data_IF_629166313653
#
_entry.id   IF_629166313653
#
_cell.length_a   1.000
_cell.length_b   1.000
_cell.length_c   1.000
_cell.angle_alpha   90.00
_cell.angle_beta   90.00
_cell.angle_gamma   90.00
#
_symmetry.space_group_name_H-M   'P 1'
#
loop_
_entity.id
_entity.type
_entity.pdbx_description
1 polymer ?
#
# COMPACT_ATOMS: atom_id res chain seq x y z
N UNK A 1 -33.89 -55.69 14.67
CA UNK A 1 -33.68 -54.74 15.10
C UNK A 1 -32.20 -53.62 15.07
N UNK A 2 -32.31 -53.08 14.15
CA UNK A 2 -30.83 -52.24 13.65
C UNK A 2 -30.86 -51.15 14.15
N UNK A 3 -30.23 -50.74 15.13
CA UNK A 3 -30.25 -49.56 15.69
C UNK A 3 -28.98 -48.39 14.69
N UNK A 4 -29.96 -47.63 14.36
CA UNK A 4 -29.38 -46.69 13.52
C UNK A 4 -28.68 -45.04 14.16
N UNK A 5 -27.32 -45.37 14.25
CA UNK A 5 -26.69 -44.07 15.00
C UNK A 5 -26.33 -42.95 13.99
N UNK A 6 -27.34 -42.04 14.04
CA UNK A 6 -27.47 -40.63 13.65
C UNK A 6 -26.17 -39.98 13.97
N UNK A 7 -24.65 -39.74 13.56
CA UNK A 7 -23.62 -39.19 14.25
C UNK A 7 -24.24 -37.63 13.58
N UNK A 8 -24.52 -36.93 14.99
CA UNK A 8 -24.80 -35.61 14.61
C UNK A 8 -23.52 -35.00 14.44
N UNK A 9 -22.63 -34.64 13.23
CA UNK A 9 -21.77 -33.87 13.39
C UNK A 9 -22.17 -31.99 13.59
N UNK A 10 -21.80 -31.65 14.55
CA UNK A 10 -21.80 -30.17 15.07
C UNK A 10 -20.68 -29.84 14.30
N UNK A 11 -20.81 -29.17 13.14
CA UNK A 11 -19.53 -28.40 12.49
C UNK A 11 -19.53 -26.65 13.53
N UNK A 12 -18.60 -27.06 13.95
CA UNK A 12 -18.53 -25.40 14.71
C UNK A 12 -17.41 -24.71 13.93
N UNK A 13 -18.54 -23.85 13.01
CA UNK A 13 -18.27 -22.98 12.39
C UNK A 13 -17.39 -21.86 13.42
N UNK A 14 -16.32 -21.89 13.42
CA UNK A 14 -15.42 -21.11 13.27
C UNK A 14 -15.64 -19.54 12.83
N UNK A 15 -16.67 -18.91 13.58
CA UNK A 15 -16.68 -17.27 13.32
C UNK A 15 -15.19 -16.79 13.13
N UNK A 16 -14.01 -16.66 12.51
CA UNK A 16 -13.53 -15.93 12.58
C UNK A 16 -13.90 -14.82 13.17
N UNK A 17 -13.30 -13.78 14.52
CA UNK A 17 -13.91 -12.46 14.83
C UNK A 17 -13.34 -11.91 13.51
N UNK A 18 -14.76 -10.95 12.91
CA UNK A 18 -13.71 -10.00 11.89
C UNK A 18 -12.76 -9.00 12.16
N UNK A 19 -11.14 -9.14 12.07
CA UNK A 19 -10.32 -8.39 12.31
C UNK A 19 -10.44 -7.16 12.24
N UNK A 20 -10.79 -6.60 13.94
CA UNK A 20 -10.96 -5.35 13.92
C UNK A 20 -9.65 -4.45 13.89
N UNK A 21 -9.20 -3.36 13.84
CA UNK A 21 -8.26 -2.55 14.03
C UNK A 21 -8.19 -1.53 14.77
N UNK A 22 -7.53 -1.31 15.72
CA UNK A 22 -7.87 -0.24 16.82
C UNK A 22 -6.25 0.37 16.83
N UNK A 23 -6.38 1.51 16.94
CA UNK A 23 -5.18 2.21 17.32
C UNK A 23 -4.29 1.75 18.31
N UNK A 24 -4.54 0.93 19.02
CA UNK A 24 -3.78 0.22 19.71
C UNK A 24 -2.78 -1.13 18.90
N UNK A 25 -3.73 -1.21 18.16
CA UNK A 25 -2.91 -2.55 17.97
C UNK A 25 -1.85 -1.96 16.60
N UNK A 26 -2.28 -0.68 16.22
CA UNK A 26 -0.96 0.01 15.19
C UNK A 26 -0.24 0.34 15.78
N UNK A 27 -0.28 0.45 16.85
CA UNK A 27 1.13 0.72 18.50
C UNK A 27 2.24 -0.42 18.24
N UNK A 28 1.41 -1.55 17.86
CA UNK A 28 2.34 -2.78 17.76
C UNK A 28 3.50 -2.13 16.99
N UNK A 29 4.54 -2.07 17.12
CA UNK A 29 5.98 -1.86 16.13
C UNK A 29 6.71 -3.44 15.46
N UNK A 30 6.47 -4.26 16.39
CA UNK A 30 6.54 -5.60 15.68
C UNK A 30 6.18 -6.23 14.15
N UNK A 31 5.02 -5.93 14.23
CA UNK A 31 4.02 -6.08 12.53
C UNK A 31 4.13 -4.95 12.10
N UNK A 32 3.51 -3.79 12.76
CA UNK A 32 3.22 -2.11 11.61
C UNK A 32 4.52 -1.48 11.68
N UNK A 33 4.56 -0.60 10.87
CA UNK A 33 5.18 0.25 10.54
C UNK A 33 4.83 1.76 10.12
N UNK A 34 4.85 2.89 11.07
CA UNK A 34 4.80 4.17 10.77
C UNK A 34 5.67 4.59 9.51
N UNK A 35 5.13 5.12 8.47
CA UNK A 35 5.96 5.35 7.23
C UNK A 35 5.51 7.09 7.09
N UNK A 36 4.86 8.06 8.18
CA UNK A 36 4.54 8.81 8.35
C UNK A 36 3.65 9.47 9.19
N UNK A 37 3.97 10.49 9.66
CA UNK A 37 3.22 10.97 10.58
C UNK A 37 3.29 12.09 11.45
N UNK A 38 1.90 12.59 11.57
CA UNK A 38 1.98 14.14 11.69
C UNK A 38 1.47 14.35 13.13
N UNK A 39 2.17 15.44 14.26
CA UNK A 39 1.68 16.06 15.65
C UNK A 39 3.14 15.33 16.70
N UNK A 40 3.27 15.74 17.27
CA UNK A 40 3.88 15.52 18.72
C UNK A 40 3.34 14.35 19.38
N UNK A 41 3.65 13.25 20.01
CA UNK A 41 4.05 12.06 20.72
C UNK A 41 2.59 11.17 20.19
N UNK A 42 2.44 11.11 19.23
CA UNK A 42 2.19 9.76 18.83
C UNK A 42 0.07 9.86 18.68
N UNK A 43 -0.37 10.81 19.02
CA UNK A 43 -1.31 11.11 19.03
C UNK A 43 -2.13 11.70 17.36
N UNK A 44 -1.27 11.98 16.81
CA UNK A 44 -1.46 12.64 15.51
C UNK A 44 -2.10 11.91 14.65
N UNK A 45 -2.28 12.35 13.27
CA UNK A 45 -2.48 11.34 12.16
C UNK A 45 -1.23 10.73 11.91
N UNK A 46 -1.43 9.76 11.12
CA UNK A 46 -0.51 8.92 11.03
C UNK A 46 -0.41 7.80 9.86
N UNK A 47 -0.12 7.44 8.82
CA UNK A 47 -0.08 6.23 8.14
C UNK A 47 1.29 4.84 8.71
N UNK A 48 0.32 3.87 8.46
CA UNK A 48 1.13 2.53 8.78
C UNK A 48 1.34 1.77 7.64
N UNK A 49 2.17 0.56 7.98
CA UNK A 49 2.10 -0.36 6.78
C UNK A 49 1.77 -1.85 7.69
N UNK A 50 1.57 -2.64 7.50
CA UNK A 50 1.40 -3.92 7.90
C UNK A 50 2.29 -4.75 7.37
N UNK A 51 3.63 -5.12 8.20
CA UNK A 51 5.09 -5.77 7.14
C UNK A 51 4.51 -6.98 7.00
N UNK A 52 3.61 -7.68 7.56
CA UNK A 52 3.05 -9.09 7.39
C UNK A 52 2.60 -9.34 6.06
N UNK A 53 2.11 -8.23 5.63
CA UNK A 53 0.90 -8.31 4.13
C UNK A 53 1.93 -7.76 2.66
N UNK A 54 3.26 -7.61 3.45
CA UNK A 54 4.32 -6.97 1.62
C UNK A 54 4.00 -7.97 1.11
N UNK A 55 3.74 -8.44 0.02
CA UNK A 55 4.32 -9.51 -1.36
C UNK A 55 4.66 -9.04 -2.52
N UNK A 56 5.26 -9.49 -3.03
CA UNK A 56 5.72 -9.58 -4.61
C UNK A 56 5.53 -10.13 -5.65
N UNK A 57 5.33 -9.96 -6.84
CA UNK A 57 4.85 -10.55 -7.92
C UNK A 57 5.01 -9.85 -8.88
N UNK A 58 5.10 -10.71 -9.97
CA UNK A 58 5.20 -10.26 -11.14
C UNK A 58 4.09 -9.61 -11.92
N UNK A 59 3.75 -8.41 -12.70
CA UNK A 59 2.65 -8.40 -13.15
C UNK A 59 3.15 -8.07 -15.27
N UNK A 60 1.55 -7.43 -15.44
CA UNK A 60 1.58 -7.70 -16.85
C UNK A 60 2.65 -7.12 -17.89
N UNK A 61 2.93 -7.28 -18.54
CA UNK A 61 3.86 -6.75 -19.78
C UNK A 61 5.46 -6.12 -19.39
N UNK A 62 5.61 -7.05 -18.30
CA UNK A 62 7.25 -7.17 -17.36
C UNK A 62 7.08 -6.14 -16.22
N UNK A 63 6.02 -5.27 -15.68
CA UNK A 63 6.10 -5.04 -14.41
C UNK A 63 6.38 -5.44 -13.16
N UNK A 64 6.43 -4.86 -12.39
CA UNK A 64 6.79 -5.12 -10.67
C UNK A 64 5.73 -4.99 -10.40
N UNK A 65 5.01 -5.90 -9.02
CA UNK A 65 4.23 -6.09 -8.39
C UNK A 65 4.31 -5.65 -7.16
N UNK A 66 3.79 -4.99 -6.31
CA UNK A 66 4.09 -4.67 -4.89
C UNK A 66 2.13 -5.09 -4.10
N UNK A 67 1.67 -5.91 -2.95
CA UNK A 67 0.17 -5.79 -2.29
C UNK A 67 0.52 -5.62 -1.48
N UNK A 68 0.37 -4.62 -0.55
CA UNK A 68 -0.08 -4.81 0.88
C UNK A 68 -1.31 -4.06 1.66
N UNK A 69 -1.32 -4.05 2.66
CA UNK A 69 -2.16 -3.39 3.75
C UNK A 69 -1.88 -1.81 4.50
N UNK A 70 -2.54 -1.20 4.46
CA UNK A 70 -2.07 0.50 4.52
C UNK A 70 -2.94 0.35 5.72
N UNK A 71 -2.52 1.70 6.90
CA UNK A 71 -3.37 2.26 7.54
C UNK A 71 -3.22 3.39 7.62
N UNK A 72 -4.40 4.68 7.84
CA UNK A 72 -4.10 5.58 7.72
C UNK A 72 -5.36 5.94 9.14
N UNK A 73 -4.18 6.38 10.34
CA UNK A 73 -4.82 6.53 11.15
C UNK A 73 -5.18 8.54 11.30
N UNK A 74 -6.40 8.61 11.63
CA UNK A 74 -7.35 10.12 12.38
C UNK A 74 -7.88 10.37 13.45
N UNK A 75 -7.00 10.23 14.42
CA UNK A 75 -7.41 10.62 15.66
C UNK A 75 -8.83 11.83 15.80
N UNK A 76 -8.52 12.75 15.54
CA UNK A 76 -9.39 13.48 15.60
C UNK A 76 -10.85 13.40 14.72
N UNK A 77 -10.66 12.57 13.98
CA UNK A 77 -12.02 12.20 13.28
C UNK A 77 -12.65 10.73 13.55
N UNK A 78 -11.86 9.93 14.50
CA UNK A 78 -12.45 9.02 15.00
C UNK A 78 -12.20 8.02 13.99
N UNK A 79 -11.21 7.97 13.06
CA UNK A 79 -10.85 7.17 12.10
C UNK A 79 -9.55 6.32 11.53
N UNK A 80 -9.91 5.04 11.39
CA UNK A 80 -8.43 4.04 11.22
C UNK A 80 -9.58 3.58 9.64
N UNK A 81 -8.29 3.95 8.38
CA UNK A 81 -8.78 3.67 7.04
C UNK A 81 -8.13 2.31 6.81
N UNK A 82 -8.37 1.76 6.46
CA UNK A 82 -7.50 -0.13 6.12
C UNK A 82 -7.92 -0.11 4.35
N UNK A 83 -6.69 0.01 3.99
CA UNK A 83 -6.73 0.07 2.03
C UNK A 83 -5.73 -0.67 1.76
N UNK A 84 -6.17 -2.20 1.23
CA UNK A 84 -5.21 -3.09 -0.19
C UNK A 84 -4.96 -2.46 -0.76
N UNK A 85 -3.55 -2.24 -1.08
CA UNK A 85 -2.95 -1.30 -2.21
C UNK A 85 -1.79 -2.43 -2.66
N UNK A 86 -2.06 -2.17 -4.56
CA UNK A 86 -1.30 -2.61 -5.15
C UNK A 86 -0.84 -1.57 -5.70
N UNK A 87 0.76 -1.56 -5.40
CA UNK A 87 2.04 -0.85 -6.29
C UNK A 87 2.15 -1.74 -7.36
N UNK A 88 2.31 -0.90 -8.65
CA UNK A 88 2.81 -1.50 -9.93
C UNK A 88 4.25 -0.67 -10.99
N UNK A 89 5.46 -1.35 -10.71
CA UNK A 89 6.43 -0.57 -11.25
C UNK A 89 6.76 -1.29 -12.59
N UNK A 90 6.81 0.04 -13.67
CA UNK A 90 7.22 -0.30 -14.84
C UNK A 90 8.72 -0.12 -15.08
N UNK A 91 9.24 -0.85 -14.92
CA UNK A 91 10.80 -0.93 -14.51
C UNK A 91 11.67 0.00 -16.06
N UNK A 92 11.13 -0.12 -17.03
CA UNK A 92 11.49 0.58 -18.33
C UNK A 92 11.33 2.06 -18.11
N UNK A 93 10.55 2.72 -16.87
CA UNK A 93 10.72 3.74 -16.64
C UNK A 93 11.04 4.11 -15.00
N UNK A 94 11.92 3.41 -14.79
CA UNK A 94 12.97 3.98 -13.73
C UNK A 94 13.63 5.23 -13.93
N UNK A 95 14.46 5.63 -13.13
CA UNK A 95 15.33 6.78 -13.39
C UNK A 95 16.12 6.66 -13.69
N UNK A 96 17.13 5.82 -13.92
CA UNK A 96 18.31 5.18 -14.66
C UNK A 96 17.22 4.90 -15.87
N UNK A 97 16.76 4.44 -16.37
CA UNK A 97 16.46 4.35 -17.94
C UNK A 97 16.24 5.39 -18.40
N UNK A 98 15.54 6.34 -17.82
CA UNK A 98 14.93 7.62 -17.88
C UNK A 98 16.41 8.87 -18.52
N UNK A 99 17.42 8.77 -17.45
CA UNK A 99 18.25 9.22 -18.19
C UNK A 99 19.33 8.89 -18.91
N UNK A 100 19.41 7.51 -19.45
CA UNK A 100 19.98 6.88 -20.93
C UNK A 100 19.05 7.78 -22.01
N UNK A 101 18.13 8.02 -21.54
CA UNK A 101 17.09 8.65 -22.88
C UNK A 101 17.48 10.04 -23.32
N UNK A 102 17.49 10.64 -22.19
CA UNK A 102 17.83 12.31 -22.60
C UNK A 102 19.57 12.54 -22.70
N UNK A 103 19.56 13.46 -23.72
CA UNK A 103 20.19 14.32 -24.05
C UNK A 103 21.58 14.93 -23.13
N UNK A 104 22.33 15.43 -23.67
CA UNK A 104 23.67 16.16 -23.05
C UNK A 104 22.85 17.40 -22.10
N UNK A 105 22.44 18.46 -23.02
CA UNK A 105 21.30 19.36 -22.84
C UNK A 105 20.18 19.15 -21.57
N UNK A 106 19.15 18.26 -21.78
CA UNK A 106 18.42 17.46 -20.44
C UNK A 106 18.98 17.25 -19.20
N UNK A 107 20.23 16.07 -19.27
CA UNK A 107 20.94 16.21 -18.23
C UNK A 107 21.86 17.32 -17.39
N UNK A 108 22.17 18.07 -18.58
CA UNK A 108 22.66 19.27 -17.65
C UNK A 108 21.81 20.41 -16.56
N UNK A 109 20.59 19.98 -17.07
CA UNK A 109 18.79 20.57 -16.48
C UNK A 109 18.67 19.91 -15.27
N UNK A 110 18.44 20.23 -13.94
CA UNK A 110 17.92 19.81 -12.75
C UNK A 110 16.11 19.76 -13.23
N UNK A 111 15.99 20.76 -13.38
CA UNK A 111 14.57 21.24 -13.56
C UNK A 111 13.91 19.88 -15.13
N UNK A 112 14.84 19.99 -15.68
CA UNK A 112 14.38 19.24 -17.16
C UNK A 112 14.51 17.38 -16.48
N UNK A 113 15.25 17.32 -15.75
CA UNK A 113 15.32 16.00 -14.82
C UNK A 113 14.11 15.68 -14.23
N UNK A 114 13.79 16.72 -13.51
CA UNK A 114 13.04 16.51 -12.67
C UNK A 114 11.30 16.17 -13.22
N UNK A 115 10.70 17.74 -14.38
CA UNK A 115 9.97 17.23 -14.88
C UNK A 115 9.71 15.85 -15.56
N UNK A 116 10.81 15.43 -16.51
CA UNK A 116 11.21 14.36 -17.13
C UNK A 116 10.41 13.30 -16.61
N UNK A 117 11.13 13.04 -15.20
CA UNK A 117 10.76 12.20 -14.24
C UNK A 117 9.34 12.17 -13.78
N UNK A 118 8.61 13.03 -13.43
CA UNK A 118 7.43 13.53 -13.03
C UNK A 118 6.25 12.91 -14.23
N UNK A 119 6.51 12.91 -15.41
CA UNK A 119 5.74 12.82 -16.66
C UNK A 119 5.64 11.44 -16.88
N UNK A 120 6.90 10.86 -15.99
CA UNK A 120 7.44 9.34 -16.40
C UNK A 120 7.79 8.40 -14.79
N UNK A 121 6.44 8.74 -14.18
CA UNK A 121 7.52 8.08 -12.53
C UNK A 121 7.32 6.82 -12.47
N UNK A 122 6.84 6.08 -13.51
CA UNK A 122 6.83 4.67 -13.76
C UNK A 122 6.22 4.03 -12.49
N UNK A 123 5.57 4.80 -11.71
CA UNK A 123 5.20 3.75 -10.65
C UNK A 123 3.45 4.21 -10.46
N UNK A 124 2.62 3.26 -10.38
CA UNK A 124 1.18 3.68 -10.04
C UNK A 124 0.69 2.93 -8.68
N UNK A 125 -0.13 2.93 -8.05
CA UNK A 125 -0.85 2.74 -7.17
C UNK A 125 -2.60 2.22 -7.14
N UNK A 126 -2.92 1.21 -6.83
CA UNK A 126 -4.31 1.21 -7.13
C UNK A 126 -4.92 0.91 -5.25
N UNK A 127 -6.05 0.99 -4.94
CA UNK A 127 -6.43 0.52 -3.83
C UNK A 127 -7.58 -0.18 -4.03
N UNK A 128 -7.42 -2.14 -3.79
CA UNK A 128 -8.23 -2.78 -4.59
C UNK A 128 -8.99 -3.25 -3.32
N UNK A 129 -8.64 -2.53 -2.36
CA UNK A 129 -10.15 -3.23 -0.89
C UNK A 129 -9.46 -2.02 0.11
N UNK A 130 -11.34 -1.68 0.94
CA UNK A 130 -11.11 -0.55 1.36
C UNK A 130 -11.89 -0.36 2.80
N UNK A 131 -11.97 -0.36 3.87
CA UNK A 131 -12.46 -0.32 5.22
C UNK A 131 -12.21 0.61 5.77
N UNK A 132 -13.10 1.09 6.98
CA UNK A 132 -12.99 1.93 7.87
C UNK A 132 -13.72 1.67 9.52
N UNK A 133 -12.75 2.15 10.37
CA UNK A 133 -12.99 1.62 11.80
C UNK A 133 -12.79 2.99 12.72
N UNK A 134 -13.72 2.78 13.71
CA UNK A 134 -13.34 4.14 14.81
C UNK A 134 -12.04 3.37 15.42
N UNK A 135 -11.52 4.32 15.96
CA UNK A 135 -10.34 4.59 16.92
C UNK A 135 -10.38 2.97 18.22
N UNK A 136 -11.32 3.05 18.33
CA UNK A 136 -11.41 1.55 19.26
C UNK A 136 -11.82 0.32 18.70
N UNK A 137 -11.35 0.46 17.37
CA UNK A 137 -11.82 -1.16 16.24
C UNK A 137 -13.33 -1.07 15.68
N UNK A 138 -14.71 -0.59 16.28
CA UNK A 138 -15.67 -0.96 15.79
C UNK A 138 -15.64 -0.62 14.13
N UNK A 139 -16.41 -1.28 13.58
CA UNK A 139 -16.05 -0.59 11.93
C UNK A 139 -17.28 0.18 11.81
N UNK A 140 -16.56 1.03 11.21
CA UNK A 140 -17.82 1.99 10.27
C UNK A 140 -18.85 1.33 9.17
N UNK A 141 -19.61 1.28 9.22
CA UNK A 141 -21.03 1.60 8.03
C UNK A 141 -20.52 1.99 7.02
N UNK A 142 -19.78 2.30 6.08
CA UNK A 142 -19.12 2.78 4.90
C UNK A 142 -19.89 2.43 3.57
N UNK A 143 -20.43 3.33 3.35
CA UNK A 143 -21.74 3.11 2.32
C UNK A 143 -20.47 2.76 1.08
N UNK A 144 -21.28 1.58 0.02
CA UNK A 144 -20.60 1.32 -1.19
C UNK A 144 -20.23 2.42 -1.85
N UNK A 145 -21.06 3.39 -2.20
CA UNK A 145 -20.49 4.47 -3.21
C UNK A 145 -19.17 5.24 -3.03
N UNK A 146 -19.21 5.29 -1.78
CA UNK A 146 -17.82 5.60 -1.02
C UNK A 146 -16.69 5.19 -1.68
N UNK A 147 -17.46 4.17 -0.54
CA UNK A 147 -15.98 2.98 -0.96
C UNK A 147 -15.32 2.74 -2.82
N UNK A 148 -16.68 2.81 -3.57
CA UNK A 148 -16.09 2.29 -5.03
C UNK A 148 -15.30 3.85 -5.58
N UNK A 149 -15.60 5.05 -4.94
CA UNK A 149 -14.97 6.52 -5.38
C UNK A 149 -13.36 6.40 -4.96
N UNK A 150 -13.05 5.84 -4.04
CA UNK A 150 -11.97 5.26 -3.25
C UNK A 150 -11.02 4.28 -3.67
N UNK A 151 -11.81 3.20 -4.41
CA UNK A 151 -10.70 2.43 -5.51
C UNK A 151 -10.45 2.64 -6.46
N UNK A 152 -9.63 3.60 -6.80
CA UNK A 152 -8.96 4.00 -8.24
C UNK A 152 -7.25 3.69 -8.41
N UNK A 153 -6.77 3.47 -9.50
CA UNK A 153 -5.74 3.77 -10.32
C UNK A 153 -5.18 5.05 -10.32
N UNK A 154 -4.37 5.49 -9.65
CA UNK A 154 -3.47 6.86 -9.58
C UNK A 154 -2.17 6.76 -10.22
N UNK A 155 -1.45 7.25 -10.83
CA UNK A 155 0.22 7.51 -10.84
C UNK A 155 0.20 7.78 -9.23
N UNK A 156 1.51 7.32 -8.63
CA UNK A 156 2.26 7.98 -7.64
C UNK A 156 3.54 8.81 -7.99
N UNK A 157 2.82 10.30 -8.05
CA UNK A 157 3.94 11.72 -8.07
C UNK A 157 5.30 11.42 -8.05
N UNK A 158 6.17 11.76 -8.72
CA UNK A 158 7.37 11.67 -7.96
C UNK A 158 8.21 12.86 -7.14
N UNK A 159 8.36 12.32 -5.95
CA UNK A 159 9.00 13.60 -4.87
C UNK A 159 8.21 14.08 -4.42
N UNK A 160 7.10 13.08 -4.28
CA UNK A 160 6.27 12.71 -2.95
C UNK A 160 6.29 11.60 -2.45
N UNK A 161 5.84 11.57 -0.87
CA UNK A 161 5.88 10.84 0.07
C UNK A 161 5.40 8.79 -0.62
N UNK A 162 4.51 9.41 -1.07
CA UNK A 162 4.05 7.90 -1.74
C UNK A 162 4.72 7.34 -2.75
N UNK A 163 5.55 8.11 -3.58
CA UNK A 163 6.84 7.75 -5.02
C UNK A 163 7.83 7.32 -3.50
N UNK A 164 8.22 7.66 -2.78
CA UNK A 164 9.42 7.27 -1.58
C UNK A 164 9.02 6.09 -0.94
N UNK A 165 7.92 5.90 -1.09
CA UNK A 165 7.38 4.86 -0.12
C UNK A 165 7.53 3.24 -1.22
N UNK A 166 6.91 3.70 -2.29
CA UNK A 166 7.11 3.06 -3.18
C UNK A 166 8.37 2.50 -3.34
N UNK A 167 9.39 3.30 -3.88
CA UNK A 167 11.05 2.75 -3.94
C UNK A 167 11.24 2.19 -2.55
N UNK A 168 11.11 2.91 -1.29
CA UNK A 168 11.68 1.67 -0.08
C UNK A 168 10.85 0.30 -0.29
N UNK A 169 9.79 0.26 -0.77
CA UNK A 169 9.17 -0.75 -0.77
C UNK A 169 9.56 -1.89 -1.95
N UNK A 170 9.85 -1.40 -2.82
CA UNK A 170 10.65 -2.24 -3.91
C UNK A 170 12.20 -2.31 -3.96
N UNK A 171 13.12 -1.82 -2.88
CA UNK A 171 14.23 -1.72 -2.33
C UNK A 171 13.74 -2.98 -1.63
N UNK A 172 13.15 -3.01 -0.75
CA UNK A 172 12.91 -4.01 0.51
C UNK A 172 12.61 -5.44 -0.52
N UNK A 173 12.01 -5.39 -1.18
CA UNK A 173 11.10 -6.91 -2.23
C UNK A 173 12.73 -7.09 -3.00
N UNK A 174 13.20 -6.64 -3.59
CA UNK A 174 13.95 -6.86 -5.22
C UNK A 174 15.48 -6.28 -4.77
N UNK A 175 16.18 -5.78 -3.39
CA UNK A 175 17.25 -5.72 -3.27
C UNK A 175 17.65 -4.53 -3.66
N UNK A 176 17.61 -3.82 -4.87
CA UNK A 176 17.77 -2.57 -5.19
C UNK A 176 16.13 -1.61 -5.25
N UNK A 177 16.94 0.12 -5.27
CA UNK A 177 15.72 0.79 -5.44
C UNK A 177 15.09 0.73 -6.78
N UNK A 178 13.86 1.41 -6.95
CA UNK A 178 13.61 1.40 -8.29
C UNK A 178 14.36 1.84 -9.24
N UNK A 179 14.18 2.83 -8.65
CA UNK A 179 15.05 4.34 -9.48
C UNK A 179 16.74 3.43 -10.19
N UNK A 180 17.24 2.95 -9.28
CA UNK A 180 18.48 2.55 -9.83
C UNK A 180 18.42 1.37 -11.15
N UNK A 181 16.91 0.89 -10.94
CA UNK A 181 16.69 -0.22 -11.99
C UNK A 181 17.10 -0.12 -13.42
N UNK A 182 18.26 -0.80 -13.93
CA UNK A 182 18.12 -0.64 -15.14
C UNK A 182 17.38 -1.84 -16.12
N UNK A 183 16.40 -1.55 -16.58
CA UNK A 183 15.64 -2.52 -17.27
C UNK A 183 16.01 -2.76 -19.13
N UNK A 184 15.98 -3.96 -18.87
CA UNK A 184 16.26 -4.43 -20.42
C UNK A 184 15.11 -4.14 -21.14
#
# INVERSE_FOLDING_TARGET
MKVLYIAMALALSCVVPAHSMSMQELQNTSRFEMIHGFGESGNGDGTFIDKDSIKASNGPNGTKQITLTQYVLMPAGDIIQEKQVLYTFNTKQSFANLIKKLDAHQLASYKDLWLSKQKNAGVSSTITDFKEYHIDGNRYDTQSEARDRRMATAPVDFGFAGYLLANRLYERMYGVQFDDVVGK
#
